data_IF_876113171780
#
_entry.id   IF_876113171780
#
_cell.length_a   1.000
_cell.length_b   1.000
_cell.length_c   1.000
_cell.angle_alpha   90.00
_cell.angle_beta   90.00
_cell.angle_gamma   90.00
#
_symmetry.space_group_name_H-M   'P 1'
#
loop_
_entity.id
_entity.type
_entity.pdbx_description
1 polymer ?
#
# COMPACT_ATOMS: atom_id res chain seq x y z
N UNK A 1 -3.36 -17.63 1.52
CA UNK A 1 -2.91 -16.96 2.60
C UNK A 1 -3.69 -15.55 1.88
N UNK A 2 -4.29 -14.54 3.01
CA UNK A 2 -4.79 -13.19 3.23
C UNK A 2 -3.73 -12.59 4.05
N UNK A 3 -3.53 -11.28 3.67
CA UNK A 3 -2.76 -10.60 4.78
C UNK A 3 -3.35 -8.92 4.79
N UNK A 4 -3.23 -8.23 5.75
CA UNK A 4 -3.50 -6.88 5.90
C UNK A 4 -2.17 -6.05 6.11
N UNK A 5 -3.06 -5.08 5.05
CA UNK A 5 -1.39 -3.69 5.32
C UNK A 5 -2.36 -2.44 5.82
N UNK A 6 -1.54 -1.59 6.68
CA UNK A 6 -2.76 -0.69 7.09
C UNK A 6 -1.68 0.23 7.74
N UNK A 7 -1.70 1.64 7.87
CA UNK A 7 -0.90 2.90 8.67
C UNK A 7 -0.66 2.32 10.30
N UNK A 8 -1.76 1.85 10.69
CA UNK A 8 -2.10 1.43 12.28
C UNK A 8 -1.00 0.55 12.52
N UNK A 9 -1.32 0.27 14.08
CA UNK A 9 -0.79 -0.69 14.64
C UNK A 9 -0.94 -1.98 14.36
N UNK A 10 0.00 -2.80 13.85
CA UNK A 10 -0.72 -4.51 13.39
C UNK A 10 -1.48 -5.46 14.47
N UNK A 11 -2.43 -5.40 14.03
CA UNK A 11 -3.93 -5.79 15.10
C UNK A 11 -3.59 -7.51 15.09
N UNK A 12 -2.86 -8.54 14.35
CA UNK A 12 -2.50 -9.73 14.43
C UNK A 12 -1.19 -10.32 13.80
N UNK A 13 -1.37 -11.73 13.38
CA UNK A 13 -0.03 -12.07 12.89
C UNK A 13 0.18 -12.06 11.50
N UNK A 14 -0.97 -11.59 10.84
CA UNK A 14 -0.95 -11.42 9.26
C UNK A 14 -0.99 -9.84 8.89
N UNK A 15 -1.43 -8.79 10.04
CA UNK A 15 -1.54 -7.68 9.67
C UNK A 15 0.60 -7.00 9.32
N UNK A 16 0.33 -6.12 8.93
CA UNK A 16 1.92 -5.26 8.33
C UNK A 16 1.36 -4.04 8.48
N UNK A 17 2.04 -3.00 9.55
CA UNK A 17 2.25 -1.85 9.31
C UNK A 17 3.32 -1.27 8.42
N UNK A 18 2.68 -0.31 7.43
CA UNK A 18 2.88 0.51 6.55
C UNK A 18 2.61 2.07 5.83
N UNK A 19 2.94 2.91 5.56
CA UNK A 19 2.42 4.01 4.90
C UNK A 19 3.20 4.34 3.49
N UNK A 20 1.86 4.11 2.99
CA UNK A 20 1.81 4.41 1.25
C UNK A 20 2.76 5.27 0.76
N UNK A 21 2.50 6.22 1.54
CA UNK A 21 3.82 7.74 1.71
C UNK A 21 5.14 7.10 1.59
N UNK A 22 5.75 5.99 2.16
CA UNK A 22 6.80 5.32 2.15
C UNK A 22 7.66 4.41 1.77
N UNK A 23 8.26 4.64 0.55
CA UNK A 23 8.24 3.33 -0.57
C UNK A 23 9.55 2.34 -0.30
N UNK A 24 10.13 2.63 0.90
CA UNK A 24 11.02 1.86 1.48
C UNK A 24 10.28 0.54 2.84
N UNK A 25 9.54 1.25 3.62
CA UNK A 25 8.02 0.15 4.29
C UNK A 25 7.59 -0.36 3.39
N UNK A 26 6.95 -0.01 2.23
CA UNK A 26 6.13 -0.98 0.95
C UNK A 26 7.13 -1.85 0.65
N UNK A 27 7.92 -1.73 0.28
CA UNK A 27 9.03 -2.79 -0.53
C UNK A 27 9.74 -3.34 0.62
N UNK A 28 9.87 -3.17 2.09
CA UNK A 28 10.01 -4.34 3.09
C UNK A 28 8.91 -5.83 3.14
N UNK A 29 7.82 -4.91 2.97
CA UNK A 29 6.61 -5.37 3.62
C UNK A 29 6.12 -6.99 2.13
N UNK A 30 6.59 -5.98 0.99
CA UNK A 30 6.37 -6.73 -0.49
C UNK A 30 7.35 -7.61 -0.32
N UNK A 31 8.74 -7.39 -0.27
CA UNK A 31 9.85 -8.34 0.08
C UNK A 31 9.57 -9.76 1.14
N UNK A 32 8.94 -9.28 2.25
CA UNK A 32 8.96 -10.13 3.12
C UNK A 32 7.11 -11.07 2.99
N UNK A 33 6.26 -10.80 1.84
CA UNK A 33 5.34 -11.69 1.72
C UNK A 33 5.09 -11.91 0.58
N UNK A 34 5.40 -11.35 -0.77
CA UNK A 34 5.96 -11.69 -1.86
C UNK A 34 4.44 -12.22 -2.12
N UNK A 35 3.28 -11.60 -2.47
CA UNK A 35 1.77 -11.71 -3.10
C UNK A 35 1.65 -11.95 -4.30
N UNK A 36 0.89 -12.66 -4.80
CA UNK A 36 0.68 -13.75 -5.84
C UNK A 36 -0.76 -12.11 -6.37
N UNK A 37 -1.41 -11.81 -5.59
CA UNK A 37 -2.55 -10.61 -5.92
C UNK A 37 -1.97 -9.33 -5.07
N UNK A 38 -2.55 -8.38 -5.26
CA UNK A 38 -2.73 -7.20 -4.64
C UNK A 38 -4.23 -6.50 -4.53
N UNK A 39 -4.44 -6.27 -3.73
CA UNK A 39 -6.35 -5.11 -3.73
C UNK A 39 -6.00 -3.79 -2.59
N UNK A 40 -5.97 -2.86 -3.67
CA UNK A 40 -5.42 -2.04 -3.63
C UNK A 40 -6.88 -1.20 -2.79
N UNK A 41 -7.33 -1.12 -1.53
CA UNK A 41 -8.11 -0.44 -1.27
C UNK A 41 -8.25 0.87 0.03
N UNK A 42 -6.83 1.22 0.23
CA UNK A 42 -6.42 2.20 0.45
C UNK A 42 -6.78 3.74 -0.12
N UNK A 43 -7.76 4.63 0.03
CA UNK A 43 -8.15 5.57 -0.12
C UNK A 43 -8.84 6.78 0.51
N UNK A 44 -8.75 7.78 0.55
CA UNK A 44 -9.57 9.13 1.09
C UNK A 44 -10.52 9.32 0.12
N UNK A 45 -11.95 8.48 0.80
CA UNK A 45 -13.05 9.09 -0.32
C UNK A 45 -13.54 10.42 0.06
N UNK A 46 -13.30 11.35 1.73
CA UNK A 46 -13.95 12.33 1.86
C UNK A 46 -13.10 13.23 2.42
N UNK A 47 -13.25 14.67 1.74
CA UNK A 47 -11.54 15.61 1.94
C UNK A 47 -12.99 16.89 3.11
N UNK A 48 -12.86 16.92 4.44
CA UNK A 48 -13.79 18.04 4.86
C UNK A 48 -13.73 19.55 3.93
N UNK A 49 -12.50 19.86 3.73
CA UNK A 49 -11.47 21.15 3.88
C UNK A 49 -11.35 21.53 3.20
N UNK A 50 -11.55 20.75 1.44
CA UNK A 50 -10.71 20.90 0.60
C UNK A 50 -9.06 20.81 0.25
N UNK A 51 -8.76 19.89 1.39
CA UNK A 51 -7.19 19.35 1.79
C UNK A 51 -7.18 18.44 0.06
N UNK A 52 -7.20 19.01 -1.06
CA UNK A 52 -6.83 18.35 -1.98
C UNK A 52 -5.74 17.35 -2.11
N UNK A 53 -4.44 18.07 -1.61
CA UNK A 53 -2.88 17.72 -1.25
C UNK A 53 -3.08 16.19 -0.37
N UNK A 54 -3.77 15.59 0.53
CA UNK A 54 -3.78 14.85 1.70
C UNK A 54 -4.16 13.46 0.79
N UNK A 55 -5.69 13.84 -0.38
CA UNK A 55 -6.29 13.14 -1.16
C UNK A 55 -5.22 12.54 -2.59
N UNK A 56 -3.82 13.62 -2.63
CA UNK A 56 -3.51 13.12 -4.04
C UNK A 56 -2.44 12.72 -2.95
N UNK A 57 -1.88 12.68 -2.41
CA UNK A 57 -0.93 11.89 -1.41
C UNK A 57 -1.04 10.32 -1.11
N UNK A 58 -2.42 10.15 -0.86
CA UNK A 58 -2.78 9.13 -0.79
C UNK A 58 -3.54 8.33 -1.66
N UNK A 59 -4.58 8.67 -2.70
CA UNK A 59 -4.92 8.04 -3.16
C UNK A 59 -3.70 7.96 -4.75
N UNK A 60 -3.40 9.17 -5.36
CA UNK A 60 -2.68 9.36 -6.60
C UNK A 60 -0.97 8.75 -6.31
N UNK A 61 -0.02 9.26 -5.08
CA UNK A 61 1.21 8.82 -5.16
C UNK A 61 1.42 7.27 -4.16
N UNK A 62 0.06 7.24 -3.31
CA UNK A 62 0.16 5.63 -2.68
C UNK A 62 -0.23 4.87 -3.84
N UNK A 63 -0.81 5.02 -4.58
CA UNK A 63 -1.00 4.45 -5.78
C UNK A 63 0.36 3.91 -6.76
N UNK A 64 0.95 4.85 -7.32
CA UNK A 64 2.14 5.04 -7.66
C UNK A 64 3.31 4.12 -6.88
N UNK A 65 3.73 4.42 -5.52
CA UNK A 65 4.08 3.89 -4.88
C UNK A 65 4.69 2.77 -4.59
N UNK A 66 3.43 2.24 -4.53
CA UNK A 66 2.99 0.69 -4.36
C UNK A 66 3.34 -0.19 -5.50
N UNK A 67 2.93 0.49 -6.93
CA UNK A 67 3.32 -0.09 -8.37
C UNK A 67 4.59 -0.35 -8.76
N UNK A 68 5.39 1.30 -8.08
CA UNK A 68 7.28 1.05 -8.03
C UNK A 68 7.30 0.13 -7.35
N UNK A 69 7.08 -0.05 -5.80
CA UNK A 69 7.35 -1.00 -4.82
C UNK A 69 7.52 -2.63 -5.34
N UNK A 70 6.43 -2.72 -6.24
CA UNK A 70 6.04 -3.78 -6.22
C UNK A 70 7.51 -4.04 -7.78
N UNK A 71 7.55 -3.39 -8.41
CA UNK A 71 8.56 -3.43 -9.60
C UNK A 71 9.79 -3.56 -9.18
N UNK A 72 10.35 -2.47 -8.19
CA UNK A 72 11.21 -2.28 -7.46
C UNK A 72 11.92 -3.80 -6.66
N UNK A 73 11.16 -4.58 -6.26
CA UNK A 73 11.11 -5.96 -5.31
C UNK A 73 11.62 -7.19 -6.71
N UNK A 74 10.98 -6.89 -7.82
CA UNK A 74 11.15 -7.83 -9.25
C UNK A 74 9.75 -8.65 -8.77
N UNK A 75 8.33 -8.24 -8.38
CA UNK A 75 7.76 -9.02 -8.02
C UNK A 75 6.89 -8.93 -9.55
N UNK A 76 5.76 -9.97 -9.51
CA UNK A 76 4.65 -10.12 -11.12
C UNK A 76 3.56 -10.57 -10.42
N UNK A 77 2.79 -9.67 -9.55
CA UNK A 77 1.31 -10.18 -8.81
C UNK A 77 0.83 -11.27 -10.40
N UNK A 78 -0.27 -11.70 -10.34
CA UNK A 78 -0.92 -12.29 -11.48
C UNK A 78 -2.40 -11.18 -11.67
N UNK A 79 -2.55 -10.30 -10.68
CA UNK A 79 -3.56 -9.36 -10.60
C UNK A 79 -3.21 -8.17 -9.70
N UNK A 80 -2.76 -6.88 -10.21
CA UNK A 80 -3.32 -5.81 -8.63
C UNK A 80 -4.81 -4.83 -9.25
N UNK A 81 -5.52 -4.67 -7.86
CA UNK A 81 -6.33 -4.18 -8.04
C UNK A 81 -6.96 -3.18 -7.67
#
# INVERSE_FOLDING_TARGET
RVVGLDRGPASGADDFNADLACPEQLRAVLATVQPDYVIHLAAITFVPHGDLLEMYQTNLFGTLNLLDAILAVGLSPRKVL
#
